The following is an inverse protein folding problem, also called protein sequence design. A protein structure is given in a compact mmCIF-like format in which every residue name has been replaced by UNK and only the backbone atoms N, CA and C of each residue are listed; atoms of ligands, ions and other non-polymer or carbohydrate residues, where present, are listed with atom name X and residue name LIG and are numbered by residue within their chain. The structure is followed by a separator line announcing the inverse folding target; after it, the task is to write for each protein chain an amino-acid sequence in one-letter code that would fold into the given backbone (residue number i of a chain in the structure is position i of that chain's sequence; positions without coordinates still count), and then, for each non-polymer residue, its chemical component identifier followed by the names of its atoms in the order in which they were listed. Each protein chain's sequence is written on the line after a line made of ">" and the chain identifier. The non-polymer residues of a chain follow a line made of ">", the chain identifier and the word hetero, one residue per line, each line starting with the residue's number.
data_IF_903984248471
#
_entry.id   IF_903984248471
#
_cell.length_a   1.000
_cell.length_b   1.000
_cell.length_c   1.000
_cell.angle_alpha   90.00
_cell.angle_beta   90.00
_cell.angle_gamma   90.00
#
_symmetry.space_group_name_H-M   'P 1'
#
loop_
_entity.id
_entity.type
_entity.pdbx_description
1 polymer ?
#
# COMPACT_ATOMS: atom_id res chain seq x y z
N UNK A 1 17.19 14.80 0.41
CA UNK A 1 15.94 14.05 0.06
C UNK A 1 16.02 13.18 -1.63
N UNK A 2 16.50 14.19 -2.24
CA UNK A 2 16.96 13.57 -4.16
C UNK A 2 17.33 12.25 -4.40
N UNK A 3 18.54 11.95 -3.18
CA UNK A 3 19.18 11.01 -3.24
C UNK A 3 18.83 9.72 -3.07
N UNK A 4 17.75 9.80 -2.00
CA UNK A 4 16.85 8.18 -1.43
C UNK A 4 15.66 7.84 -1.87
N UNK A 5 15.01 8.70 -2.47
CA UNK A 5 14.00 8.91 -3.92
C UNK A 5 14.56 8.00 -5.27
N UNK A 6 15.94 8.28 -5.70
CA UNK A 6 16.71 7.56 -6.78
C UNK A 6 16.64 6.01 -6.33
N UNK A 7 17.16 5.55 -5.36
CA UNK A 7 17.59 4.02 -4.69
C UNK A 7 16.05 3.59 -4.82
N UNK A 8 15.51 4.02 -4.75
CA UNK A 8 13.46 3.03 -4.31
C UNK A 8 13.15 3.46 -6.01
N UNK A 9 13.32 3.94 -7.26
CA UNK A 9 13.06 3.90 -8.11
C UNK A 9 13.61 3.29 -9.25
N UNK A 10 14.81 2.77 -8.66
CA UNK A 10 16.00 1.77 -8.98
C UNK A 10 15.30 0.80 -8.55
N UNK A 11 15.06 0.11 -7.74
CA UNK A 11 14.07 -1.02 -7.18
C UNK A 11 13.20 -1.66 -8.30
N UNK A 12 12.36 -0.01 -8.31
CA UNK A 12 10.82 -1.01 -9.38
C UNK A 12 10.96 -1.19 -10.71
N UNK A 13 12.43 -0.18 -11.97
CA UNK A 13 12.47 -0.55 -12.59
C UNK A 13 13.22 -1.38 -12.96
N UNK A 14 13.58 -2.76 -12.47
CA UNK A 14 13.49 -4.13 -12.45
C UNK A 14 12.42 -5.16 -12.66
N UNK A 15 10.98 -4.45 -12.34
CA UNK A 15 9.77 -5.44 -12.38
C UNK A 15 9.09 -5.06 -13.52
N UNK A 16 9.19 -5.19 -14.39
CA UNK A 16 8.50 -4.25 -15.71
C UNK A 16 8.61 -4.41 -16.89
N UNK A 17 9.36 -5.68 -17.34
CA UNK A 17 9.45 -5.62 -18.93
C UNK A 17 8.65 -6.08 -19.86
N UNK A 18 7.43 -5.27 -20.43
CA UNK A 18 6.43 -5.72 -21.07
C UNK A 18 7.13 -5.64 -22.78
N UNK A 19 7.23 -7.25 -22.78
CA UNK A 19 7.44 -6.86 -24.33
C UNK A 19 6.27 -6.81 -25.11
N UNK A 20 6.07 -6.14 -26.23
CA UNK A 20 5.27 -5.73 -27.03
C UNK A 20 5.31 -7.25 -28.00
N UNK A 21 4.48 -7.60 -27.93
CA UNK A 21 4.10 -8.59 -29.30
C UNK A 21 3.46 -7.34 -30.71
N UNK A 22 4.10 -7.70 -31.82
CA UNK A 22 3.35 -7.00 -32.84
C UNK A 22 3.54 -8.39 -33.93
N UNK A 23 2.62 -8.93 -34.11
CA UNK A 23 2.59 -10.23 -35.43
C UNK A 23 2.44 -9.53 -36.51
N UNK A 24 3.77 -9.81 -37.69
CA UNK A 24 3.41 -9.53 -38.63
C UNK A 24 5.00 -9.93 -39.34
N UNK A 25 4.86 -10.94 -40.58
CA UNK A 25 6.02 -10.80 -41.04
C UNK A 25 7.24 -11.84 -40.91
N UNK A 26 8.07 -12.95 -41.79
CA UNK A 26 7.71 -13.23 -42.72
C UNK A 26 8.38 -14.62 -43.26
N UNK A 27 7.96 -15.58 -43.78
CA UNK A 27 8.67 -16.63 -44.70
C UNK A 27 9.65 -18.00 -43.79
N UNK A 28 9.49 -19.10 -43.93
CA UNK A 28 10.36 -20.29 -44.07
C UNK A 28 11.19 -19.89 -44.52
N UNK A 29 12.73 -20.73 -44.57
CA UNK A 29 12.93 -22.40 -44.77
C UNK A 29 13.48 -23.65 -44.09
N UNK A 30 13.00 -24.79 -44.49
CA UNK A 30 13.86 -25.84 -43.50
C UNK A 30 15.29 -26.60 -44.55
N UNK A 31 16.03 -26.70 -43.17
CA UNK A 31 16.63 -27.69 -43.70
C UNK A 31 17.72 -28.77 -42.59
N UNK A 32 17.77 -30.10 -42.92
CA UNK A 32 17.88 -30.92 -42.13
C UNK A 32 19.26 -31.06 -41.77
N UNK A 33 19.77 -31.75 -40.17
CA UNK A 33 20.81 -32.08 -40.09
C UNK A 33 20.77 -33.60 -39.10
N UNK A 34 21.70 -34.17 -39.51
CA UNK A 34 22.48 -35.51 -39.59
C UNK A 34 22.09 -36.01 -37.88
N UNK A 35 22.10 -37.18 -37.93
CA UNK A 35 23.40 -38.21 -36.60
C UNK A 35 24.47 -37.92 -36.81
N UNK A 36 24.96 -37.47 -35.97
CA UNK A 36 26.64 -38.23 -35.11
C UNK A 36 26.73 -38.75 -34.02
N UNK A 37 27.58 -39.43 -33.81
CA UNK A 37 27.29 -40.74 -32.62
C UNK A 37 28.93 -39.88 -31.90
N UNK A 38 28.72 -40.48 -30.14
CA UNK A 38 29.69 -40.98 -29.51
C UNK A 38 30.38 -39.55 -28.55
N UNK A 39 30.01 -39.16 -27.16
CA UNK A 39 31.27 -39.39 -26.49
C UNK A 39 30.68 -39.17 -24.84
N UNK A 40 30.81 -40.47 -24.24
CA UNK A 40 30.80 -40.63 -22.62
C UNK A 40 31.54 -39.84 -21.92
N UNK A 41 30.97 -39.34 -21.30
CA UNK A 41 31.81 -38.19 -19.76
C UNK A 41 30.83 -37.96 -19.14
N UNK A 42 30.79 -38.51 -18.15
CA UNK A 42 29.77 -38.42 -16.93
C UNK A 42 30.17 -37.23 -16.09
N UNK A 43 29.10 -36.22 -16.22
CA UNK A 43 29.12 -34.88 -15.43
C UNK A 43 27.59 -34.81 -14.81
N UNK A 44 27.48 -35.21 -13.16
CA UNK A 44 26.37 -34.95 -12.68
C UNK A 44 25.70 -34.03 -13.29
N UNK A 45 24.76 -34.01 -13.97
CA UNK A 45 23.64 -33.12 -14.19
C UNK A 45 23.16 -32.83 -13.10
N UNK A 46 23.07 -32.23 -12.00
CA UNK A 46 22.25 -31.94 -10.97
C UNK A 46 20.78 -31.67 -12.01
N UNK A 47 19.98 -32.26 -11.32
CA UNK A 47 18.71 -31.97 -11.84
C UNK A 47 17.84 -30.31 -12.01
N UNK A 48 17.84 -30.32 -13.20
CA UNK A 48 17.31 -28.72 -13.19
C UNK A 48 15.96 -28.89 -12.86
N UNK A 49 15.08 -29.42 -12.16
CA UNK A 49 14.01 -29.08 -11.32
C UNK A 49 13.92 -28.14 -10.08
N UNK A 50 15.41 -27.91 -9.45
CA UNK A 50 15.91 -27.22 -8.66
C UNK A 50 15.58 -25.85 -8.90
N UNK A 51 14.84 -24.96 -9.84
CA UNK A 51 14.27 -24.00 -10.18
C UNK A 51 13.15 -23.54 -9.31
N UNK A 52 14.09 -23.12 -8.09
CA UNK A 52 13.41 -22.25 -6.56
C UNK A 52 12.00 -22.10 -7.18
N UNK A 53 10.88 -22.60 -5.95
CA UNK A 53 9.46 -22.29 -5.83
C UNK A 53 9.80 -20.85 -5.16
N UNK A 54 9.94 -19.53 -5.67
CA UNK A 54 9.43 -18.71 -5.46
C UNK A 54 8.14 -18.66 -5.16
N UNK A 55 7.18 -19.74 -4.87
CA UNK A 55 6.12 -19.57 -3.72
C UNK A 55 6.10 -17.88 -3.07
N UNK A 56 6.07 -17.14 -3.61
CA UNK A 56 5.90 -15.49 -3.08
C UNK A 56 4.63 -16.13 -2.02
N UNK A 57 5.49 -16.76 -0.26
CA UNK A 57 3.86 -17.34 0.65
C UNK A 57 3.81 -16.04 1.05
N UNK A 58 2.20 -16.28 0.58
CA UNK A 58 1.54 -14.89 0.95
C UNK A 58 1.66 -14.82 2.65
N UNK A 59 2.73 -14.36 3.25
CA UNK A 59 2.86 -14.38 4.69
C UNK A 59 1.33 -13.68 5.35
N UNK A 60 0.77 -14.83 6.20
CA UNK A 60 -0.25 -13.68 6.51
C UNK A 60 -0.30 -12.81 6.94
N UNK A 61 -1.00 -11.64 6.73
CA UNK A 61 -0.76 -10.18 7.77
C UNK A 61 -0.72 -10.18 9.04
N UNK A 62 -0.33 -10.15 9.90
CA UNK A 62 -0.03 -9.70 11.27
C UNK A 62 -0.92 -8.66 11.43
N UNK A 63 -2.03 -8.42 12.03
CA UNK A 63 -2.52 -7.19 12.66
C UNK A 63 -1.91 -7.04 14.43
N UNK A 64 -1.35 -6.01 14.84
CA UNK A 64 -1.25 -6.09 16.45
C UNK A 64 -2.07 -4.79 16.67
N UNK A 65 -2.69 -5.08 17.72
CA UNK A 65 -3.57 -3.55 18.16
C UNK A 65 -3.04 -3.51 19.37
N UNK A 66 -2.41 -1.99 20.12
CA UNK A 66 -1.21 -1.44 20.94
C UNK A 66 -2.18 -0.35 21.53
N UNK A 67 -2.65 -0.06 22.78
CA UNK A 67 -3.03 1.15 23.47
C UNK A 67 -2.91 2.55 22.48
N UNK A 68 -1.32 2.63 21.92
CA UNK A 68 -1.03 3.78 20.96
C UNK A 68 -1.01 3.58 19.84
N UNK A 69 -0.80 2.29 19.14
CA UNK A 69 -0.85 2.15 17.92
C UNK A 69 -0.89 0.67 17.25
N UNK A 70 -1.84 0.72 15.97
CA UNK A 70 -1.95 -0.32 15.33
C UNK A 70 -0.94 -0.79 14.07
N UNK A 71 -0.43 -1.95 14.01
CA UNK A 71 0.94 -2.35 13.31
C UNK A 71 0.21 -3.01 12.21
N UNK A 72 0.19 -3.13 10.96
CA UNK A 72 -0.34 -3.96 9.57
C UNK A 72 1.24 -4.65 9.32
N UNK A 73 1.50 -5.98 9.10
CA UNK A 73 2.97 -6.34 9.33
C UNK A 73 2.40 -7.34 7.92
N UNK A 74 3.05 -8.03 6.78
CA UNK A 74 3.41 -8.73 5.58
C UNK A 74 4.76 -9.66 5.58
N UNK A 75 5.77 -8.80 6.58
CA UNK A 75 7.12 -9.59 6.74
C UNK A 75 7.64 -8.89 5.21
N UNK A 76 7.20 -8.05 4.45
CA UNK A 76 7.86 -7.22 3.34
C UNK A 76 7.59 -5.62 4.21
N UNK A 77 6.31 -5.62 4.40
CA UNK A 77 5.84 -3.97 4.39
C UNK A 77 5.07 -3.90 5.77
N UNK A 78 5.35 -3.31 6.69
CA UNK A 78 4.75 -3.07 8.29
C UNK A 78 4.51 -1.62 7.89
N UNK A 79 2.94 -1.13 8.43
CA UNK A 79 2.54 0.00 8.31
C UNK A 79 2.15 0.10 9.76
N UNK A 80 2.65 1.55 10.41
CA UNK A 80 1.98 1.60 12.19
C UNK A 80 1.34 2.85 11.54
N UNK A 81 0.02 2.73 12.47
CA UNK A 81 -0.62 3.38 12.98
C UNK A 81 -1.07 4.10 13.99
N UNK A 82 -1.96 5.38 14.21
CA UNK A 82 -1.70 5.90 15.93
C UNK A 82 -3.07 5.07 16.17
N UNK A 83 -3.78 5.00 17.15
CA UNK A 83 -4.67 4.43 17.70
C UNK A 83 -5.45 5.43 18.53
N UNK A 84 -6.69 6.09 18.62
CA UNK A 84 -7.58 5.38 17.64
C UNK A 84 -7.51 6.35 16.32
N UNK A 85 -6.47 7.20 15.94
CA UNK A 85 -6.46 8.70 14.86
C UNK A 85 -6.57 8.09 13.46
N UNK A 86 -5.93 6.93 13.29
CA UNK A 86 -5.72 6.49 12.19
C UNK A 86 -4.58 7.48 10.94
N UNK A 87 -3.48 8.04 11.99
CA UNK A 87 -2.38 8.33 11.17
C UNK A 87 -1.13 7.16 11.02
N UNK A 88 -0.35 7.72 9.93
CA UNK A 88 0.35 6.84 9.53
C UNK A 88 1.68 7.49 10.24
N UNK A 89 2.07 6.60 11.04
CA UNK A 89 3.33 6.96 11.90
C UNK A 89 4.78 6.52 11.32
N UNK A 90 4.35 5.31 10.83
CA UNK A 90 5.71 4.41 9.95
C UNK A 90 4.88 3.49 9.19
N UNK A 91 6.10 3.65 7.98
CA UNK A 91 6.19 2.83 7.12
C UNK A 91 7.55 1.82 7.23
N UNK A 92 7.85 0.89 7.08
CA UNK A 92 9.01 -0.18 6.81
C UNK A 92 8.77 -1.17 5.68
N UNK A 93 10.00 -1.07 5.40
CA UNK A 93 9.71 -1.63 3.56
C UNK A 93 11.10 -2.13 3.34
N UNK A 94 11.44 -3.85 2.80
CA UNK A 94 12.19 -4.35 2.42
C UNK A 94 13.21 -4.37 3.91
N UNK A 95 13.11 -4.32 4.61
CA UNK A 95 14.14 -4.55 5.78
C UNK A 95 14.70 -3.23 6.10
N UNK A 96 14.11 -2.64 5.07
CA UNK A 96 14.54 -0.69 5.61
C UNK A 96 13.81 -0.28 6.69
N UNK A 97 14.20 0.72 7.54
CA UNK A 97 13.76 1.21 8.88
C UNK A 97 12.49 2.39 8.36
N UNK A 98 12.21 2.59 9.13
CA UNK A 98 11.17 3.88 9.00
C UNK A 98 11.25 4.97 7.93
N UNK A 99 10.79 4.61 6.74
CA UNK A 99 10.53 5.92 5.31
C UNK A 99 9.96 7.29 5.72
N UNK A 100 8.84 7.24 6.60
CA UNK A 100 8.47 8.34 7.05
C UNK A 100 10.22 9.63 7.63
N UNK A 101 9.27 10.60 7.21
CA UNK A 101 10.96 11.53 8.78
C UNK A 101 10.22 11.95 10.24
N UNK A 102 10.82 10.80 10.59
CA UNK A 102 10.31 10.81 11.97
C UNK A 102 10.39 12.27 13.08
N UNK A 103 10.98 13.33 12.43
CA UNK A 103 11.39 14.72 13.39
C UNK A 103 10.04 15.34 12.96
N UNK A 104 8.98 15.22 12.31
CA UNK A 104 7.78 15.66 12.20
C UNK A 104 6.80 15.14 12.90
N UNK A 105 6.51 16.04 13.20
CA UNK A 105 4.65 15.36 14.17
C UNK A 105 3.92 14.14 13.97
N UNK A 106 3.55 13.60 13.86
CA UNK A 106 2.74 12.38 13.18
C UNK A 106 1.85 13.08 12.47
N UNK A 107 0.88 13.88 12.88
CA UNK A 107 0.07 14.60 12.02
C UNK A 107 0.44 15.32 10.55
N UNK A 108 2.24 15.09 10.59
CA UNK A 108 2.80 15.44 9.28
C UNK A 108 3.47 15.32 8.82
N UNK A 109 3.50 13.65 9.20
CA UNK A 109 4.48 12.68 8.64
C UNK A 109 3.85 12.38 6.77
N UNK A 110 2.88 12.71 6.44
CA UNK A 110 2.41 12.33 5.13
C UNK A 110 1.18 13.00 5.08
N UNK A 111 1.52 13.49 3.68
CA UNK A 111 0.18 14.92 3.36
C UNK A 111 -1.12 14.24 3.09
N UNK A 112 -1.79 14.05 4.42
CA UNK A 112 -3.25 13.91 3.75
C UNK A 112 -4.06 14.83 4.74
N UNK A 113 -4.53 16.21 3.95
CA UNK A 113 -5.44 17.11 4.66
C UNK A 113 -6.73 17.42 4.05
N UNK A 114 -7.42 17.82 3.69
CA UNK A 114 -9.18 18.38 4.00
C UNK A 114 -9.27 19.57 4.26
N UNK A 115 -8.91 20.89 2.45
CA UNK A 115 -9.41 21.83 2.65
C UNK A 115 -10.81 21.85 1.90
N UNK A 116 -11.36 23.25 2.84
CA UNK A 116 -12.80 23.26 2.44
C UNK A 116 -13.09 24.95 3.19
N UNK A 117 -14.00 25.14 2.37
CA UNK A 117 -14.53 26.50 2.83
C UNK A 117 -16.28 26.42 2.67
N UNK A 118 -17.10 27.40 3.73
CA UNK A 118 -18.28 27.43 3.77
C UNK A 118 -18.35 29.15 2.68
N UNK A 119 -19.54 29.22 2.12
CA UNK A 119 -19.80 30.21 1.07
C UNK A 119 -19.97 31.24 1.90
N UNK A 120 -18.34 32.51 0.95
CA UNK A 120 -18.28 33.42 1.43
C UNK A 120 -16.95 33.37 2.54
N UNK A 121 -16.72 32.09 3.55
CA UNK A 121 -15.96 31.69 4.61
C UNK A 121 -14.48 31.66 4.14
N UNK A 122 -13.70 31.53 5.48
CA UNK A 122 -11.98 31.72 5.48
C UNK A 122 -12.18 29.91 5.14
N UNK A 123 -11.30 29.58 4.08
CA UNK A 123 -10.42 27.86 4.53
C UNK A 123 -10.13 27.27 5.44
N UNK A 124 -10.39 26.15 5.96
CA UNK A 124 -10.34 25.22 6.92
C UNK A 124 -9.34 24.36 6.01
N UNK A 125 -8.32 24.31 7.16
CA UNK A 125 -7.66 22.84 7.27
C UNK A 125 -7.96 21.69 7.92
N UNK A 126 -8.36 20.60 7.82
CA UNK A 126 -8.70 19.71 8.36
C UNK A 126 -8.11 18.41 8.41
N UNK A 127 -7.15 17.29 9.49
CA UNK A 127 -6.32 16.50 9.63
C UNK A 127 -7.38 15.34 9.47
N UNK A 128 -7.29 14.37 8.68
CA UNK A 128 -8.15 12.89 8.44
C UNK A 128 -7.92 11.97 9.69
N UNK A 129 -8.33 12.30 10.76
CA UNK A 129 -8.22 11.84 12.01
C UNK A 129 -9.34 11.25 12.45
N UNK A 130 -9.73 9.55 12.89
CA UNK A 130 -10.11 9.11 13.98
C UNK A 130 -10.50 9.54 15.10
N UNK A 131 -11.30 9.29 16.02
CA UNK A 131 -11.92 9.12 17.25
C UNK A 131 -12.52 7.81 18.06
N UNK A 132 -12.18 7.32 17.11
CA UNK A 132 -12.84 5.56 17.34
C UNK A 132 -12.21 4.72 15.70
N UNK A 133 -11.73 2.90 16.51
CA UNK A 133 -10.70 2.24 15.87
C UNK A 133 -11.24 1.01 16.26
N UNK A 134 -11.57 0.20 14.82
CA UNK A 134 -12.34 -0.90 14.60
C UNK A 134 -11.84 -1.81 13.70
N UNK A 135 -11.85 -3.38 13.56
CA UNK A 135 -11.19 -4.04 13.05
C UNK A 135 -12.49 -4.70 12.41
N UNK A 136 -13.12 -4.24 11.03
CA UNK A 136 -14.16 -4.55 10.00
C UNK A 136 -14.01 -6.05 9.45
N UNK A 137 -12.64 -6.22 8.94
CA UNK A 137 -12.72 -7.79 8.74
C UNK A 137 -10.87 -8.18 9.12
N UNK A 138 -10.95 -10.01 9.23
CA UNK A 138 -9.94 -10.30 10.03
C UNK A 138 -10.02 -11.63 9.56
N UNK A 139 -9.47 -11.96 8.38
CA UNK A 139 -9.30 -13.52 8.42
C UNK A 139 -7.43 -13.44 7.61
N UNK A 140 -7.10 -14.84 7.07
CA UNK A 140 -6.16 -15.06 6.77
C UNK A 140 -5.64 -14.35 5.39
N UNK A 141 -6.48 -13.91 4.37
CA UNK A 141 -6.45 -13.25 3.07
C UNK A 141 -6.39 -12.22 3.28
N UNK A 142 -7.76 -11.06 4.24
CA UNK A 142 -7.34 -10.04 4.58
C UNK A 142 -7.59 -9.73 5.71
N UNK A 143 -7.47 -8.66 5.89
CA UNK A 143 -7.79 -7.46 7.04
C UNK A 143 -7.97 -6.01 6.40
N UNK A 144 -9.02 -4.96 7.51
CA UNK A 144 -9.42 -3.96 6.76
C UNK A 144 -10.15 -3.64 8.63
N UNK A 145 -9.25 -2.46 8.95
CA UNK A 145 -9.61 -1.62 9.89
C UNK A 145 -9.98 -0.46 9.30
N UNK A 146 -10.75 0.29 10.38
CA UNK A 146 -11.57 1.60 10.07
C UNK A 146 -11.20 2.53 11.41
N UNK A 147 -10.99 3.44 11.02
CA UNK A 147 -11.12 4.71 12.10
C UNK A 147 -11.80 5.91 12.00
N UNK A 148 -12.91 5.67 12.39
CA UNK A 148 -14.26 6.40 12.29
C UNK A 148 -14.08 8.33 13.39
N UNK A 149 -14.42 9.00 12.98
CA UNK A 149 -14.78 10.49 13.21
C UNK A 149 -16.48 10.58 13.28
N UNK A 150 -16.60 11.20 13.93
CA UNK A 150 -18.02 11.14 13.99
C UNK A 150 -18.04 13.10 13.82
N UNK A 151 -19.39 13.74 13.02
CA UNK A 151 -19.44 14.98 13.52
C UNK A 151 -19.77 15.05 14.45
N UNK A 152 -19.40 16.95 15.03
CA UNK A 152 -19.62 17.18 16.37
C UNK A 152 -19.53 18.70 15.67
N UNK A 153 -21.31 19.10 16.01
CA UNK A 153 -21.28 20.86 16.01
C UNK A 153 -20.84 21.38 16.95
N UNK A 154 -20.02 21.08 17.77
CA UNK A 154 -19.14 22.00 18.75
C UNK A 154 -18.02 22.16 17.79
N UNK A 155 -17.09 21.79 17.00
CA UNK A 155 -16.37 21.93 15.93
C UNK A 155 -16.87 23.03 14.71
N UNK A 156 -17.82 23.30 14.91
CA UNK A 156 -17.80 23.94 13.87
C UNK A 156 -17.27 25.39 13.60
N UNK A 157 -16.88 25.90 12.06
CA UNK A 157 -15.66 26.57 12.34
C UNK A 157 -14.36 26.56 12.45
N UNK A 158 -14.09 24.90 13.07
CA UNK A 158 -12.81 24.38 13.47
C UNK A 158 -12.22 23.46 12.45
N UNK A 159 -13.35 22.59 11.94
CA UNK A 159 -13.56 21.25 11.81
C UNK A 159 -14.45 21.14 10.63
N UNK A 160 -14.39 20.57 9.71
CA UNK A 160 -15.16 20.06 8.33
C UNK A 160 -16.21 18.90 8.79
N UNK A 161 -17.96 19.43 8.40
CA UNK A 161 -18.90 18.81 8.45
C UNK A 161 -18.94 17.41 8.06
N UNK A 162 -18.20 16.62 8.14
CA UNK A 162 -17.88 14.98 7.98
C UNK A 162 -18.01 13.84 8.60
N UNK A 163 -18.46 13.73 8.46
CA UNK A 163 -18.54 12.06 9.16
C UNK A 163 -17.57 11.34 8.33
N UNK A 164 -16.37 10.79 8.65
CA UNK A 164 -15.08 10.27 8.05
C UNK A 164 -14.77 9.28 8.50
N UNK A 165 -14.85 7.67 7.74
CA UNK A 165 -14.36 7.00 7.84
C UNK A 165 -13.43 6.36 7.03
N UNK A 166 -12.12 6.36 7.52
CA UNK A 166 -10.69 5.68 6.96
C UNK A 166 -9.98 4.58 7.55
N UNK A 167 -10.38 3.95 6.20
CA UNK A 167 -10.35 2.17 5.90
C UNK A 167 -9.04 2.30 5.64
N UNK A 168 -8.32 1.17 5.82
CA UNK A 168 -6.68 0.34 5.20
C UNK A 168 -7.01 -1.09 5.06
N UNK A 169 -6.73 -1.20 3.58
CA UNK A 169 -6.88 -2.91 3.12
C UNK A 169 -5.56 -3.09 2.79
N UNK A 170 -5.20 -4.63 3.02
CA UNK A 170 -4.22 -5.32 3.13
C UNK A 170 -3.83 -5.39 2.04
N UNK A 171 -4.31 -5.73 0.94
CA UNK A 171 -4.14 -6.69 -0.19
C UNK A 171 -3.08 -5.74 -1.21
N UNK A 172 -2.72 -4.50 -0.97
CA UNK A 172 -2.42 -3.36 -1.74
C UNK A 172 -1.69 -2.03 -0.75
N UNK A 173 -1.67 -2.34 0.55
CA UNK A 173 -1.84 -1.03 1.00
C UNK A 173 -2.56 0.07 1.11
N UNK A 174 -3.73 -0.36 0.33
CA UNK A 174 -4.56 0.89 0.01
C UNK A 174 -5.16 1.17 0.84
N UNK A 175 -5.72 2.38 0.92
CA UNK A 175 -6.39 3.72 1.96
C UNK A 175 -7.61 3.91 1.04
N UNK A 176 -9.03 3.57 1.61
CA UNK A 176 -9.80 4.42 1.43
C UNK A 176 -10.86 5.57 2.41
N UNK A 177 -11.28 6.42 2.05
CA UNK A 177 -11.98 7.52 2.89
C UNK A 177 -13.33 7.44 2.26
N UNK A 178 -14.71 7.22 3.31
CA UNK A 178 -15.52 7.65 3.17
C UNK A 178 -15.95 8.54 4.14
N UNK A 179 -16.19 10.02 3.28
CA UNK A 179 -17.08 10.87 3.75
C UNK A 179 -18.07 11.32 3.51
N UNK A 180 -19.18 11.39 4.39
CA UNK A 180 -20.58 11.87 4.44
C UNK A 180 -20.75 12.94 4.71
N UNK A 181 -21.25 13.84 4.23
CA UNK A 181 -21.82 15.25 4.85
C UNK A 181 -22.78 15.11 6.16
N UNK A 182 -22.19 15.59 6.94
CA UNK A 182 -23.64 16.27 8.32
C UNK A 182 -24.41 17.27 7.67
N UNK A 183 -23.33 17.98 7.09
CA UNK A 183 -24.54 18.79 6.58
C UNK A 183 -25.04 19.01 5.31
N UNK A 184 -24.63 18.19 4.28
CA UNK A 184 -25.76 18.21 2.83
C UNK A 184 -25.33 16.71 2.29
N UNK A 185 -26.50 16.07 1.93
CA UNK A 185 -26.81 14.59 1.69
C UNK A 185 -26.19 13.98 0.66
N UNK A 186 -24.41 14.88 0.36
CA UNK A 186 -23.72 13.80 -0.61
C UNK A 186 -22.61 13.14 0.10
N UNK A 187 -22.00 12.00 -0.36
CA UNK A 187 -20.85 11.36 0.05
C UNK A 187 -19.93 11.86 -1.20
N UNK A 188 -18.61 11.99 -0.22
CA UNK A 188 -16.90 12.24 -1.30
C UNK A 188 -16.14 10.93 -0.77
N UNK A 189 -16.06 10.32 -2.02
CA UNK A 189 -15.34 9.71 -2.12
C UNK A 189 -13.67 10.33 -2.35
N UNK A 190 -12.65 9.93 -1.91
CA UNK A 190 -11.47 10.46 -1.78
C UNK A 190 -10.24 9.48 -1.89
N UNK A 191 -9.95 9.33 -3.44
CA UNK A 191 -9.35 7.77 -4.03
C UNK A 191 -7.74 8.15 -3.69
#
# INVERSE_FOLDING_TARGET
>A
MKKRVESVLDSLAKCGGCIRRSNNDVTLPTSQLPLDTNNSNQGSYGDPHALRNHNMSHQPVRLHIQDRYVVMDNGIVQVTLSNPAGIVTGIRYGGIDNLLEILNRETNRGYWDLHWHPPGGKGIFDVISGTQFSVVVQTEEQIEISFIRMWDPSLEGKAIPLIIDKRFFRQILRISILCNSAAFQDSCIII
#
